data_IF_107528745187
#
_entry.id   IF_107528745187
#
_cell.length_a   1.000
_cell.length_b   1.000
_cell.length_c   1.000
_cell.angle_alpha   90.00
_cell.angle_beta   90.00
_cell.angle_gamma   90.00
#
_symmetry.space_group_name_H-M   'P 1'
#
loop_
_entity.id
_entity.type
_entity.pdbx_description
1 polymer ?
#
# COMPACT_ATOMS: atom_id res chain seq x y z
N UNK A 1 -23.06 -9.63 23.17
CA UNK A 1 -21.93 -8.74 23.46
C UNK A 1 -20.83 -9.16 23.08
N UNK A 2 -20.16 -10.60 22.35
CA UNK A 2 -19.15 -10.39 21.68
C UNK A 2 -18.60 -10.29 20.47
N UNK A 3 -19.60 -10.28 20.03
CA UNK A 3 -19.67 -9.64 18.21
C UNK A 3 -18.79 -8.26 18.20
N UNK A 4 -19.28 -7.47 18.88
CA UNK A 4 -19.26 -5.91 18.57
C UNK A 4 -17.43 -5.79 19.26
N UNK A 5 -17.14 -6.38 20.40
CA UNK A 5 -15.82 -6.78 20.72
C UNK A 5 -14.46 -7.18 19.78
N UNK A 6 -15.74 -7.90 19.24
CA UNK A 6 -14.79 -9.10 18.23
C UNK A 6 -14.52 -8.09 16.93
N UNK A 7 -15.09 -7.13 16.22
CA UNK A 7 -15.22 -6.12 15.38
C UNK A 7 -14.39 -5.12 15.72
N UNK A 8 -13.87 -4.93 17.00
CA UNK A 8 -13.17 -3.84 17.92
C UNK A 8 -11.83 -4.09 17.89
N UNK A 9 -11.05 -5.35 18.37
CA UNK A 9 -10.27 -6.00 18.36
C UNK A 9 -10.14 -6.68 16.96
N UNK A 10 -10.55 -5.88 16.12
CA UNK A 10 -10.04 -6.78 14.64
C UNK A 10 -9.80 -5.40 13.80
N UNK A 11 -10.46 -4.36 13.85
CA UNK A 11 -10.73 -2.99 13.72
C UNK A 11 -9.06 -2.36 14.51
N UNK A 12 -9.11 -2.50 16.07
CA UNK A 12 -7.55 -2.45 16.03
C UNK A 12 -6.43 -3.12 15.41
N UNK A 13 -6.59 -4.06 15.49
CA UNK A 13 -5.35 -4.87 14.73
C UNK A 13 -4.84 -4.20 13.31
N UNK A 14 -6.00 -4.05 12.64
CA UNK A 14 -6.14 -3.27 11.38
C UNK A 14 -5.24 -2.00 11.39
N UNK A 15 -5.63 -1.44 12.32
CA UNK A 15 -4.94 0.01 12.67
C UNK A 15 -3.56 -0.26 13.20
N UNK A 16 -2.99 -1.47 14.00
CA UNK A 16 -2.15 -1.22 13.96
C UNK A 16 -0.98 -1.78 13.42
N UNK A 17 -1.71 -2.97 12.55
CA UNK A 17 -0.97 -2.83 11.23
C UNK A 17 -0.86 -2.05 10.10
N UNK A 18 -2.12 -0.81 10.02
CA UNK A 18 -1.47 0.26 8.69
C UNK A 18 -0.75 1.39 9.70
N UNK A 19 0.01 1.35 11.01
CA UNK A 19 0.90 1.94 11.47
C UNK A 19 2.86 1.62 11.23
N UNK A 20 2.69 0.19 10.94
CA UNK A 20 4.07 -0.15 10.50
C UNK A 20 3.91 0.49 9.16
N UNK A 21 5.43 0.91 8.77
CA UNK A 21 5.91 1.46 7.39
C UNK A 21 5.79 0.16 6.41
N UNK A 22 4.82 0.91 5.22
CA UNK A 22 5.15 0.23 4.15
C UNK A 22 6.84 -0.63 3.58
N UNK A 23 6.67 -1.87 3.57
CA UNK A 23 7.66 -2.72 3.08
C UNK A 23 8.31 -2.17 2.28
N UNK A 24 9.35 -2.09 2.30
CA UNK A 24 10.76 -2.11 0.98
C UNK A 24 10.61 -2.97 -0.35
N UNK A 25 10.71 -4.04 0.45
CA UNK A 25 10.89 -5.44 -0.04
C UNK A 25 9.31 -5.85 -0.79
N UNK A 26 9.79 -5.84 -2.06
CA UNK A 26 8.44 -6.65 -2.79
C UNK A 26 7.89 -8.00 -2.07
N UNK A 27 8.16 -8.95 -2.01
CA UNK A 27 7.49 -10.34 -0.90
C UNK A 27 6.91 -9.77 -0.09
N UNK A 28 7.95 -8.92 1.05
CA UNK A 28 7.40 -8.45 2.54
C UNK A 28 6.47 -7.41 2.53
N UNK A 29 6.04 -6.43 1.10
CA UNK A 29 5.18 -5.81 0.87
C UNK A 29 4.06 -6.30 -0.07
N UNK A 30 4.36 -7.47 -0.51
CA UNK A 30 2.81 -8.19 -0.57
C UNK A 30 1.93 -9.07 0.05
N UNK A 31 2.79 -9.37 1.06
CA UNK A 31 2.40 -10.29 2.97
C UNK A 31 1.72 -9.29 3.31
N UNK A 32 2.20 -7.34 3.77
CA UNK A 32 1.94 -6.72 4.28
C UNK A 32 0.24 -6.24 3.50
N UNK A 33 0.32 -6.06 2.08
CA UNK A 33 -1.18 -5.73 1.57
C UNK A 33 -2.11 -7.24 1.35
N UNK A 34 -1.51 -8.17 1.76
CA UNK A 34 -2.80 -9.42 2.08
C UNK A 34 -3.32 -9.50 3.46
N UNK A 35 -2.69 -9.25 4.67
CA UNK A 35 -2.57 -8.90 5.88
C UNK A 35 -3.80 -7.75 5.82
N UNK A 36 -4.12 -6.73 5.22
CA UNK A 36 -4.42 -5.57 5.35
C UNK A 36 -5.86 -6.40 4.11
N UNK A 37 -6.14 -7.04 3.43
CA UNK A 37 -7.14 -7.56 3.14
C UNK A 37 -7.82 -8.27 3.69
N UNK A 38 -7.32 -9.36 4.26
CA UNK A 38 -7.98 -10.37 5.24
C UNK A 38 -8.25 -9.76 6.65
N UNK A 39 -7.44 -8.96 7.10
CA UNK A 39 -8.17 -8.40 8.23
C UNK A 39 -9.55 -7.15 7.45
N UNK A 40 -9.60 -6.28 6.33
CA UNK A 40 -10.83 -5.75 5.71
C UNK A 40 -11.77 -6.51 5.93
N UNK A 41 -11.56 -7.62 5.19
CA UNK A 41 -12.74 -8.71 4.38
C UNK A 41 -13.50 -9.61 5.91
N UNK A 42 -12.59 -9.81 7.05
CA UNK A 42 -12.63 -10.95 7.79
C UNK A 42 -14.08 -9.62 8.66
N UNK A 43 -13.62 -8.48 8.61
CA UNK A 43 -14.33 -7.43 9.30
C UNK A 43 -15.64 -6.97 8.61
N UNK A 44 -15.56 -6.81 7.59
CA UNK A 44 -16.98 -6.55 6.81
C UNK A 44 -17.49 -7.88 6.77
N UNK A 45 -17.08 -9.05 6.71
CA UNK A 45 -18.07 -10.27 7.12
C UNK A 45 -18.68 -9.99 8.76
N UNK A 46 -18.02 -9.53 9.69
CA UNK A 46 -18.45 -9.65 11.36
C UNK A 46 -19.65 -8.55 10.86
N UNK A 47 -19.06 -7.40 10.68
CA UNK A 47 -19.91 -6.08 10.47
C UNK A 47 -21.52 -6.47 9.50
N UNK A 48 -21.14 -7.73 8.41
CA UNK A 48 -22.37 -7.42 7.45
C UNK A 48 -23.58 -8.84 8.69
N UNK A 49 -22.66 -9.57 9.21
CA UNK A 49 -23.41 -10.84 10.11
C UNK A 49 -24.27 -9.32 11.21
N UNK A 50 -23.31 -8.76 11.72
CA UNK A 50 -23.90 -7.84 12.92
C UNK A 50 -24.85 -7.15 12.29
N UNK A 51 -25.82 -6.70 11.36
CA UNK A 51 -26.42 -5.93 11.12
C UNK A 51 -27.73 -6.65 10.56
N UNK A 52 -27.29 -8.04 10.50
CA UNK A 52 -28.79 -8.86 9.80
C UNK A 52 -29.53 -9.58 10.98
N UNK A 53 -28.65 -9.65 12.13
CA UNK A 53 -29.37 -10.25 13.57
C UNK A 53 -29.90 -9.30 14.57
N UNK A 54 -30.11 -8.18 14.07
CA UNK A 54 -30.34 -6.95 14.78
C UNK A 54 -29.58 -5.98 16.18
N UNK A 55 -30.07 -5.00 16.66
CA UNK A 55 -29.65 -4.19 17.95
C UNK A 55 -29.11 -4.43 18.88
N UNK A 56 -27.77 -5.25 18.86
CA UNK A 56 -27.38 -5.65 20.49
C UNK A 56 -27.06 -4.29 21.05
N UNK A 57 -27.27 -4.27 21.89
CA UNK A 57 -27.01 -3.31 22.96
C UNK A 57 -25.06 -3.01 22.73
N UNK A 58 -25.08 -2.14 22.10
CA UNK A 58 -23.58 -1.70 22.18
C UNK A 58 -23.45 -0.17 22.56
N UNK A 59 -21.99 -0.45 23.47
CA UNK A 59 -21.72 0.70 24.22
C UNK A 59 -21.15 2.14 23.61
N UNK A 60 -22.24 2.98 23.69
CA UNK A 60 -21.50 4.10 23.03
C UNK A 60 -20.26 4.64 23.12
N UNK A 61 -19.26 4.36 23.66
CA UNK A 61 -17.71 4.42 23.93
C UNK A 61 -17.18 3.68 22.50
N UNK A 62 -17.54 2.47 22.68
CA UNK A 62 -16.76 1.27 21.32
C UNK A 62 -17.49 1.73 20.21
N UNK A 63 -19.07 1.99 20.26
CA UNK A 63 -19.21 2.61 18.90
C UNK A 63 -18.62 3.27 18.26
N UNK A 64 -18.25 4.81 19.04
CA UNK A 64 -17.25 5.76 18.36
C UNK A 64 -15.83 5.52 18.52
N UNK A 65 -15.19 4.90 19.40
CA UNK A 65 -14.35 4.65 18.91
C UNK A 65 -14.07 3.42 17.34
N UNK A 66 -14.64 2.85 17.37
CA UNK A 66 -14.77 2.09 15.90
C UNK A 66 -15.04 3.18 14.81
N UNK A 67 -15.66 4.15 15.01
CA UNK A 67 -15.95 5.30 14.03
C UNK A 67 -14.96 5.81 13.75
N UNK A 68 -14.39 6.29 15.12
CA UNK A 68 -12.52 7.18 14.76
C UNK A 68 -11.53 6.45 14.64
N UNK A 69 -11.52 5.05 15.10
CA UNK A 69 -10.30 4.31 14.02
C UNK A 69 -11.05 4.06 12.49
N UNK A 70 -12.08 4.30 11.33
CA UNK A 70 -12.71 3.81 10.54
C UNK A 70 -11.88 4.85 10.15
N UNK A 71 -12.27 6.32 10.27
CA UNK A 71 -11.30 7.37 9.43
C UNK A 71 -9.90 7.29 9.43
N UNK A 72 -9.63 7.08 10.43
CA UNK A 72 -8.02 6.72 10.36
C UNK A 72 -7.43 5.59 9.98
N UNK A 73 -7.72 4.54 9.58
CA UNK A 73 -7.87 3.27 8.31
C UNK A 73 -7.65 4.03 7.17
N UNK A 74 -9.02 4.46 7.06
CA UNK A 74 -9.21 5.42 5.17
C UNK A 74 -8.06 6.33 5.14
N UNK A 75 -7.47 6.87 5.94
CA UNK A 75 -6.14 8.30 5.70
C UNK A 75 -5.67 7.40 5.47
N UNK A 76 -4.78 6.22 6.40
CA UNK A 76 -3.71 5.19 5.98
C UNK A 76 -3.78 4.34 4.54
N UNK A 77 -5.08 4.16 4.48
CA UNK A 77 -4.87 2.83 3.18
C UNK A 77 -4.84 3.80 2.19
N UNK A 78 -5.23 5.43 2.22
CA UNK A 78 -4.84 6.44 1.43
C UNK A 78 -3.50 6.62 0.71
N UNK A 79 -2.70 6.94 1.87
CA UNK A 79 -2.07 7.50 2.06
C UNK A 79 -0.58 6.01 1.58
N UNK A 80 -0.99 4.89 2.17
CA UNK A 80 -0.48 3.53 1.25
C UNK A 80 -0.63 3.07 -0.64
N UNK A 81 -1.58 3.72 -0.63
CA UNK A 81 -2.06 3.72 -2.55
C UNK A 81 -1.55 4.87 -2.75
N UNK A 82 -1.26 6.11 -2.26
CA UNK A 82 -0.32 6.95 -3.03
C UNK A 82 0.65 6.74 -3.21
N UNK A 83 1.54 5.75 -1.65
CA UNK A 83 2.92 5.60 -2.17
C UNK A 83 3.32 4.53 -2.76
N UNK A 84 2.62 3.23 -3.21
CA UNK A 84 2.46 2.71 -4.29
C UNK A 84 2.89 2.92 -5.34
N UNK A 85 1.42 3.87 -5.72
CA UNK A 85 1.31 4.72 -6.99
C UNK A 85 2.75 6.17 -7.14
N UNK A 86 3.20 6.49 -6.62
CA UNK A 86 4.96 7.28 -6.48
C UNK A 86 5.66 6.02 -6.87
N UNK A 87 5.53 4.90 -6.61
CA UNK A 87 6.56 4.16 -6.58
C UNK A 87 6.68 3.31 -8.17
N UNK A 88 5.48 3.21 -8.18
CA UNK A 88 4.96 2.68 -9.43
C UNK A 88 5.59 3.87 -10.92
N UNK A 89 5.28 4.69 -10.46
CA UNK A 89 6.03 6.07 -11.61
C UNK A 89 7.14 6.29 -11.42
N UNK A 90 7.98 6.12 -10.57
CA UNK A 90 9.03 6.33 -10.58
C UNK A 90 10.35 5.00 -11.47
N UNK A 91 9.49 4.01 -11.03
CA UNK A 91 10.05 3.14 -12.00
C UNK A 91 9.67 2.90 -13.09
N UNK A 92 8.60 3.51 -13.50
CA UNK A 92 8.44 3.78 -15.07
C UNK A 92 9.46 4.85 -16.05
N UNK A 93 9.56 6.22 -15.14
CA UNK A 93 10.54 6.77 -15.54
C UNK A 93 11.41 6.60 -15.76
N UNK A 94 12.74 6.10 -14.52
CA UNK A 94 13.52 4.92 -14.91
C UNK A 94 13.96 4.25 -15.79
N UNK A 95 12.82 3.43 -16.16
CA UNK A 95 12.84 2.88 -17.71
C UNK A 95 12.86 3.37 -18.54
N UNK A 96 12.37 4.38 -18.67
CA UNK A 96 12.29 5.57 -19.75
C UNK A 96 13.55 6.31 -20.37
N UNK A 97 14.58 6.61 -18.77
CA UNK A 97 15.63 7.28 -18.69
C UNK A 97 16.57 6.25 -19.46
N UNK A 98 16.44 5.02 -18.63
CA UNK A 98 17.67 3.46 -18.77
C UNK A 98 17.66 3.46 -19.99
N UNK A 99 16.30 3.08 -21.15
CA UNK A 99 16.14 3.41 -22.59
C UNK A 99 16.68 4.12 -23.52
N UNK A 100 16.61 5.62 -23.09
CA UNK A 100 17.45 6.35 -23.58
C UNK A 100 18.99 6.68 -24.01
N UNK A 101 19.69 5.99 -22.92
CA UNK A 101 21.01 6.05 -22.91
C UNK A 101 21.05 4.70 -23.51
N UNK A 102 20.86 3.87 -23.39
CA UNK A 102 20.85 2.84 -24.11
C UNK A 102 20.82 2.47 -25.15
N UNK A 103 19.89 3.29 -26.09
CA UNK A 103 19.73 3.45 -27.59
C UNK A 103 20.75 4.03 -28.30
N UNK A 104 21.49 5.37 -27.20
CA UNK A 104 22.41 6.33 -27.91
C UNK A 104 23.53 5.44 -27.42
N UNK A 105 23.74 5.32 -26.91
CA UNK A 105 25.07 3.63 -26.39
C UNK A 105 25.45 3.22 -27.68
N UNK A 106 24.44 2.70 -27.99
CA UNK A 106 24.33 1.70 -29.42
C UNK A 106 24.41 1.78 -30.79
N UNK A 107 24.46 3.67 -30.96
CA UNK A 107 24.54 4.10 -32.18
C UNK A 107 26.12 3.85 -32.27
N UNK A 108 26.22 3.18 -33.87
CA UNK A 108 28.15 2.72 -33.63
C UNK A 108 28.17 4.44 -34.00
N UNK A 109 29.69 4.38 -33.50
CA UNK A 109 30.57 5.41 -33.88
C UNK A 109 30.36 5.08 -35.20
N UNK A 110 30.41 5.72 -35.81
CA UNK A 110 30.28 6.21 -37.03
C UNK A 110 32.08 6.38 -37.61
N UNK A 111 33.03 5.48 -37.92
CA UNK A 111 34.29 5.40 -38.29
C UNK A 111 35.04 5.91 -38.05
N UNK A 112 36.13 5.68 -37.47
CA UNK A 112 37.24 7.12 -36.29
C UNK A 112 37.97 7.72 -37.31
N UNK A 113 38.71 8.50 -36.62
CA UNK A 113 39.40 9.77 -36.75
C UNK A 113 40.33 10.39 -36.46
N UNK A 114 40.93 9.31 -35.80
CA UNK A 114 42.68 9.45 -35.07
C UNK A 114 43.31 10.44 -35.65
N UNK A 115 43.05 11.71 -35.45
CA UNK A 115 44.09 12.49 -36.07
C UNK A 115 44.99 12.42 -35.27
N UNK A 116 46.58 11.95 -35.50
CA UNK A 116 47.85 11.77 -35.08
C UNK A 116 48.48 13.17 -35.67
N UNK A 117 48.45 14.19 -35.04
CA UNK A 117 49.51 14.68 -34.87
C UNK A 117 50.87 15.35 -34.88
N UNK A 118 51.67 14.66 -35.09
CA UNK A 118 52.82 14.27 -34.94
C UNK A 118 53.49 15.26 -35.37
N UNK A 119 54.25 16.03 -34.63
CA UNK A 119 55.90 16.94 -34.27
C UNK A 119 56.74 16.57 -35.41
#
# INVERSE_FOLDING_TARGET
>A
MDEVRAIYKMTKQLVNHLREPLPSEEASREDYLDIIDFLLEKRGLMMASLKSRSRSPVEPSVAREIVEMNESIEKKIRAVKAQIGRDLNQTRSRLQVENQYTNVSSSPTLEGIYFDKKN
#
